data_IF_740373622433
#
_entry.id   IF_740373622433
#
_cell.length_a   1.000
_cell.length_b   1.000
_cell.length_c   1.000
_cell.angle_alpha   90.00
_cell.angle_beta   90.00
_cell.angle_gamma   90.00
#
_symmetry.space_group_name_H-M   'P 1'
#
loop_
_entity.id
_entity.type
_entity.pdbx_description
1 polymer ?
#
# COMPACT_ATOMS: atom_id res chain seq x y z
N UNK A 1 8.58 5.34 7.63
CA UNK A 1 10.02 5.41 8.15
C UNK A 1 10.02 6.28 9.40
N UNK A 2 11.30 6.29 10.44
CA UNK A 2 11.56 7.52 11.09
C UNK A 2 12.72 8.45 10.78
N UNK A 3 13.87 8.15 9.99
CA UNK A 3 14.61 9.16 9.79
C UNK A 3 15.33 8.54 8.42
N UNK A 4 15.15 9.33 7.24
CA UNK A 4 15.88 9.30 6.05
C UNK A 4 16.90 8.68 5.66
N UNK A 5 18.20 8.90 6.65
CA UNK A 5 19.78 8.73 7.19
C UNK A 5 19.84 7.05 7.27
N UNK A 6 19.25 6.28 7.64
CA UNK A 6 19.06 5.11 7.50
C UNK A 6 17.81 3.90 6.24
N UNK A 7 16.86 4.60 5.82
CA UNK A 7 15.97 4.28 4.99
C UNK A 7 16.18 3.98 3.62
N UNK A 8 16.20 3.28 2.81
CA UNK A 8 16.24 2.84 1.76
C UNK A 8 15.10 2.54 1.04
N UNK A 9 13.87 4.00 0.64
CA UNK A 9 12.73 4.26 0.72
C UNK A 9 12.87 3.02 -1.13
N UNK A 10 13.06 3.43 -1.72
CA UNK A 10 12.96 2.72 -3.24
C UNK A 10 12.91 1.18 -2.95
N UNK A 11 13.62 0.30 -2.06
CA UNK A 11 13.49 -0.74 -2.28
C UNK A 11 12.15 -1.44 -0.96
N UNK A 12 12.22 -0.20 0.06
CA UNK A 12 10.98 -1.14 0.59
C UNK A 12 9.92 -1.04 -0.04
N UNK A 13 9.28 0.59 -1.04
CA UNK A 13 8.51 0.75 -1.61
C UNK A 13 8.45 -0.69 -2.16
N UNK A 14 9.45 -0.91 -3.34
CA UNK A 14 9.35 -2.42 -3.86
C UNK A 14 8.99 -3.57 -3.41
N UNK A 15 9.24 -3.50 -1.98
CA UNK A 15 9.14 -4.38 -1.17
C UNK A 15 7.67 -5.16 -0.86
N UNK A 16 6.96 -3.87 -0.47
CA UNK A 16 5.72 -3.54 0.16
C UNK A 16 4.27 -3.47 -1.24
N UNK A 17 4.97 -3.17 -2.70
CA UNK A 17 4.13 -3.65 -3.91
C UNK A 17 4.35 -4.92 -4.29
N UNK A 18 5.48 -5.72 -3.91
CA UNK A 18 5.75 -7.02 -3.84
C UNK A 18 4.81 -7.33 -3.31
N UNK A 19 4.83 -7.20 -2.22
CA UNK A 19 3.90 -7.64 -1.00
C UNK A 19 2.71 -7.71 -0.95
N UNK A 20 2.08 -6.85 -1.49
CA UNK A 20 0.65 -6.65 -2.25
C UNK A 20 0.40 -7.23 -3.21
N UNK A 21 0.95 -7.35 -4.04
CA UNK A 21 0.68 -8.46 -5.40
C UNK A 21 0.49 -9.59 -4.92
N UNK A 22 1.41 -10.21 -4.09
CA UNK A 22 1.01 -11.56 -3.55
C UNK A 22 -0.13 -11.88 -2.89
N UNK A 23 -0.37 -10.75 -1.64
CA UNK A 23 -1.84 -10.74 -1.07
C UNK A 23 -3.30 -11.02 -2.13
N UNK A 24 -2.96 -9.94 -3.02
CA UNK A 24 -3.71 -10.36 -4.25
C UNK A 24 -4.08 -11.49 -4.88
N UNK A 25 -3.11 -12.34 -5.19
CA UNK A 25 -2.71 -13.63 -5.71
C UNK A 25 -3.18 -14.60 -4.79
N UNK A 26 -3.29 -14.65 -3.97
CA UNK A 26 -3.09 -15.28 -2.33
C UNK A 26 -4.88 -15.61 -2.53
N UNK A 27 -5.63 -13.83 -2.70
CA UNK A 27 -7.02 -13.98 -2.55
C UNK A 27 -7.88 -14.63 -3.20
N UNK A 28 -7.14 -14.44 -4.75
CA UNK A 28 -7.61 -15.23 -5.77
C UNK A 28 -7.58 -16.98 -5.84
N UNK A 29 -6.20 -17.50 -5.06
CA UNK A 29 -6.08 -18.38 -4.85
C UNK A 29 -7.12 -19.49 -4.13
N UNK A 30 -7.37 -18.08 -3.00
CA UNK A 30 -8.75 -19.09 -2.10
C UNK A 30 -10.14 -18.55 -2.45
N UNK A 31 -10.13 -17.76 -3.45
CA UNK A 31 -11.66 -17.64 -3.56
C UNK A 31 -12.37 -16.33 -3.12
N UNK A 32 -11.49 -15.63 -2.32
CA UNK A 32 -11.78 -14.52 -1.25
C UNK A 32 -12.64 -13.59 -3.00
N UNK A 33 -13.90 -13.16 -2.01
CA UNK A 33 -14.56 -12.03 -3.25
C UNK A 33 -13.90 -10.40 -2.75
N UNK A 34 -14.12 -10.29 -1.46
CA UNK A 34 -14.18 -9.04 -0.63
C UNK A 34 -12.98 -8.24 -1.77
N UNK A 35 -12.88 -6.82 -1.67
CA UNK A 35 -11.67 -6.10 -1.85
C UNK A 35 -10.64 -6.27 -0.45
N UNK A 36 -9.19 -6.18 -1.40
CA UNK A 36 -8.06 -5.30 -0.54
C UNK A 36 -8.60 -3.67 -0.25
N UNK A 37 -8.57 -3.53 0.86
CA UNK A 37 -8.35 -2.26 1.27
C UNK A 37 -7.25 -1.50 1.99
N UNK A 38 -6.65 -0.86 1.57
CA UNK A 38 -5.40 0.00 1.96
C UNK A 38 -5.66 1.59 2.76
N UNK A 39 -5.66 1.70 3.39
CA UNK A 39 -5.77 3.36 4.26
C UNK A 39 -4.94 4.16 4.42
N UNK A 40 -4.85 5.21 3.59
CA UNK A 40 -3.83 6.15 3.64
C UNK A 40 -4.01 6.64 5.08
N UNK A 41 -2.68 7.10 5.34
CA UNK A 41 -2.01 7.81 6.43
C UNK A 41 -1.22 8.44 6.42
N UNK A 42 -1.21 9.63 7.07
CA UNK A 42 0.48 10.22 6.58
C UNK A 42 1.35 10.02 7.55
N UNK A 43 1.12 9.64 8.87
CA UNK A 43 2.04 9.56 9.79
C UNK A 43 1.51 8.88 10.88
N UNK A 44 2.29 8.58 12.14
CA UNK A 44 1.61 7.77 13.44
C UNK A 44 1.55 6.19 13.34
N UNK A 45 2.62 5.58 14.08
CA UNK A 45 3.61 6.14 14.99
C UNK A 45 4.85 6.88 14.18
N UNK A 46 5.03 6.19 12.69
CA UNK A 46 6.26 6.48 12.17
C UNK A 46 6.22 8.23 11.36
N UNK A 47 7.26 8.90 11.85
CA UNK A 47 7.67 10.29 11.00
C UNK A 47 7.11 10.54 9.44
N UNK A 48 7.25 9.35 9.05
CA UNK A 48 6.81 9.30 7.51
C UNK A 48 6.03 7.97 7.15
N UNK A 49 4.48 7.50 6.49
CA UNK A 49 4.08 6.79 6.18
C UNK A 49 3.68 6.70 4.64
N UNK A 50 4.12 5.65 3.88
CA UNK A 50 3.98 5.80 2.52
C UNK A 50 2.64 5.77 1.91
N UNK A 51 2.05 4.95 2.57
CA UNK A 51 0.45 5.17 2.58
C UNK A 51 -0.02 6.39 2.35
N UNK A 52 0.73 7.39 2.00
CA UNK A 52 0.48 9.37 2.63
C UNK A 52 -1.10 9.91 2.48
N UNK A 53 -1.41 9.31 1.51
CA UNK A 53 -2.73 10.15 0.76
C UNK A 53 -3.37 9.12 -0.34
N UNK A 54 -4.71 9.28 -0.87
CA UNK A 54 -5.09 8.66 -1.64
C UNK A 54 -4.57 8.52 -3.02
N UNK A 55 -3.75 9.50 -3.18
CA UNK A 55 -2.89 10.13 -4.68
C UNK A 55 -1.47 8.78 -4.69
N UNK A 56 -1.04 9.20 -3.62
CA UNK A 56 -0.06 8.40 -3.33
C UNK A 56 -0.13 6.67 -3.36
N UNK A 57 -1.02 6.93 -2.46
CA UNK A 57 -1.56 5.19 -2.57
C UNK A 57 -2.50 4.80 -3.92
N UNK A 58 -2.51 5.38 -4.73
CA UNK A 58 -3.65 4.74 -6.08
C UNK A 58 -1.95 5.08 -7.14
N UNK A 59 -1.41 5.92 -6.80
CA UNK A 59 0.16 5.85 -7.90
C UNK A 59 0.49 4.58 -7.37
N UNK A 60 0.88 3.68 -6.17
CA UNK A 60 1.60 2.31 -6.10
C UNK A 60 0.53 1.20 -6.39
N UNK A 61 -0.35 1.59 -6.57
CA UNK A 61 -1.63 0.40 -7.05
C UNK A 61 -1.62 0.18 -8.66
N UNK A 62 -1.28 1.46 -8.81
CA UNK A 62 -1.41 1.53 -10.67
C UNK A 62 -0.14 1.05 -11.43
N UNK A 63 1.12 1.27 -10.37
CA UNK A 63 2.35 0.69 -10.45
C UNK A 63 2.40 -0.36 -10.97
N UNK A 64 1.33 -1.55 -9.90
CA UNK A 64 1.47 -2.61 -9.70
C UNK A 64 0.50 -3.67 -10.30
N UNK A 65 -0.06 -2.59 -11.08
CA UNK A 65 -1.76 -3.11 -12.13
C UNK A 65 -2.87 -3.84 -11.01
N UNK A 66 -2.64 -3.37 -9.38
CA UNK A 66 -3.70 -3.66 -8.46
C UNK A 66 -5.00 -3.30 -8.65
N UNK A 67 -5.44 -2.24 -9.61
CA UNK A 67 -6.63 -1.62 -9.55
C UNK A 67 -8.05 -2.27 -9.81
N UNK A 68 -8.02 -3.12 -10.01
CA UNK A 68 -9.14 -4.46 -10.15
C UNK A 68 -9.49 -4.95 -8.76
N UNK A 69 -8.65 -5.17 -7.78
CA UNK A 69 -8.22 -5.81 -6.98
C UNK A 69 -8.57 -5.10 -5.64
N UNK A 70 -7.67 -3.55 -5.58
CA UNK A 70 -7.21 -2.72 -4.32
C UNK A 70 -8.21 -2.05 -4.22
N UNK A 71 -8.49 -1.40 -3.34
CA UNK A 71 -9.60 -0.02 -3.11
C UNK A 71 -9.10 0.51 -1.81
N UNK A 72 -9.64 2.18 -1.44
CA UNK A 72 -9.16 2.44 -0.63
C UNK A 72 -10.35 2.38 0.69
N UNK A 73 -9.68 2.57 1.83
CA UNK A 73 -10.50 2.71 3.36
C UNK A 73 -10.04 4.04 3.39
N UNK A 74 -10.71 5.26 3.17
CA UNK A 74 -10.92 6.68 3.54
C UNK A 74 -11.23 7.03 4.93
N UNK A 75 -10.03 7.58 6.08
CA UNK A 75 -10.18 8.15 6.95
C UNK A 75 -10.17 9.64 7.21
N UNK A 76 -11.03 9.77 7.95
CA UNK A 76 -11.33 11.80 7.80
C UNK A 76 -10.36 12.29 9.14
N UNK A 77 -9.06 11.50 9.51
CA UNK A 77 -8.80 12.49 11.18
C UNK A 77 -7.52 12.87 9.78
#
# INVERSE_FOLDING_TARGET
YETLINTRIGQELHQAGRFLSMVVDYKHKIGFKGPILIEPKPKEPSTHQYDYDVATVWSMIKTYGLEKDVKMNVEQN
#
